data_IF_689469883153
#
_entry.id   IF_689469883153
#
_cell.length_a   1.000
_cell.length_b   1.000
_cell.length_c   1.000
_cell.angle_alpha   90.00
_cell.angle_beta   90.00
_cell.angle_gamma   90.00
#
_symmetry.space_group_name_H-M   'P 1'
#
loop_
_entity.id
_entity.type
_entity.pdbx_description
1 polymer ?
#
# COMPACT_ATOMS: atom_id res chain seq x y z
N UNK A 1 0.40 -23.33 -12.70
CA UNK A 1 1.82 -22.47 -13.17
C UNK A 1 1.27 -21.59 -14.34
N UNK A 2 0.72 -20.12 -14.43
CA UNK A 2 0.83 -19.33 -15.16
C UNK A 2 1.93 -18.36 -15.34
N UNK A 3 2.63 -18.71 -17.05
CA UNK A 3 3.75 -17.23 -17.57
C UNK A 3 3.32 -16.37 -18.08
N UNK A 4 3.34 -15.04 -17.15
CA UNK A 4 3.30 -14.13 -17.97
C UNK A 4 4.43 -13.37 -18.12
N UNK A 5 5.33 -13.95 -18.46
CA UNK A 5 6.44 -13.31 -19.42
C UNK A 5 7.17 -12.69 -18.52
N UNK A 6 7.28 -11.19 -19.25
CA UNK A 6 7.76 -10.06 -17.98
C UNK A 6 7.51 -9.82 -17.01
N UNK A 7 6.17 -10.29 -16.53
CA UNK A 7 5.79 -10.40 -14.83
C UNK A 7 6.11 -11.30 -14.30
N UNK A 8 6.83 -12.19 -14.66
CA UNK A 8 7.05 -13.55 -13.66
C UNK A 8 5.87 -14.86 -13.95
N UNK A 9 5.72 -15.62 -12.97
CA UNK A 9 5.39 -17.04 -12.94
C UNK A 9 3.97 -16.77 -12.00
N UNK A 10 2.69 -17.35 -11.65
CA UNK A 10 2.15 -17.19 -11.32
C UNK A 10 1.64 -18.64 -10.57
N UNK A 11 1.97 -18.71 -9.57
CA UNK A 11 2.04 -20.60 -9.08
C UNK A 11 0.76 -20.27 -8.26
N UNK A 12 -0.51 -20.72 -8.17
CA UNK A 12 -1.29 -20.90 -7.71
C UNK A 12 -1.60 -22.36 -6.63
N UNK A 13 -0.90 -21.80 -5.63
CA UNK A 13 -0.50 -22.87 -4.44
C UNK A 13 -1.08 -22.27 -2.88
N UNK A 14 -0.99 -23.27 -2.36
CA UNK A 14 -1.60 -22.60 -0.70
C UNK A 14 -0.82 -21.66 -0.11
N UNK A 15 0.74 -21.07 -0.72
CA UNK A 15 1.67 -20.15 -0.42
C UNK A 15 1.19 -18.88 -0.97
N UNK A 16 0.65 -18.91 -1.90
CA UNK A 16 0.28 -17.76 -2.66
C UNK A 16 -0.80 -17.23 -2.16
N UNK A 17 -1.91 -18.01 -2.06
CA UNK A 17 -3.12 -17.63 -0.73
C UNK A 17 -3.00 -17.27 0.17
N UNK A 18 -1.81 -17.47 0.78
CA UNK A 18 -1.45 -17.26 2.58
C UNK A 18 -0.27 -15.83 1.94
N UNK A 19 0.04 -15.27 0.89
CA UNK A 19 1.20 -14.27 0.78
C UNK A 19 0.27 -13.24 0.13
N UNK A 20 -0.88 -13.55 -0.13
CA UNK A 20 -2.04 -12.36 -0.83
C UNK A 20 -2.80 -11.91 0.23
N UNK A 21 -3.07 -12.87 1.14
CA UNK A 21 -3.48 -12.96 2.42
C UNK A 21 -2.82 -11.62 3.14
N UNK A 22 -1.54 -11.89 3.60
CA UNK A 22 -0.77 -11.13 4.59
C UNK A 22 -0.52 -9.51 3.76
N UNK A 23 -0.25 -9.81 2.17
CA UNK A 23 -0.43 -8.10 1.54
C UNK A 23 -1.61 -7.68 2.25
N UNK A 24 -2.92 -8.18 1.44
CA UNK A 24 -4.04 -7.77 2.09
C UNK A 24 -3.98 -7.25 3.41
N UNK A 25 -3.62 -7.72 3.92
CA UNK A 25 -4.03 -7.36 5.72
C UNK A 25 -3.08 -6.36 6.29
N UNK A 26 -2.02 -6.67 5.54
CA UNK A 26 -0.80 -5.02 5.80
C UNK A 26 -1.84 -4.12 5.23
N UNK A 27 -1.93 -4.39 3.86
CA UNK A 27 -2.46 -2.65 3.34
C UNK A 27 -3.80 -2.28 3.98
N UNK A 28 -4.58 -3.23 4.57
CA UNK A 28 -5.43 -2.84 5.21
C UNK A 28 -5.39 -2.17 6.59
N UNK A 29 -4.43 -2.62 7.06
CA UNK A 29 -3.89 -2.06 8.74
C UNK A 29 -3.34 -0.61 8.24
N UNK A 30 -2.77 -0.37 7.20
CA UNK A 30 -1.42 0.94 6.65
C UNK A 30 -2.79 1.91 6.11
N UNK A 31 -4.04 1.30 5.50
CA UNK A 31 -4.97 2.11 4.49
C UNK A 31 -5.52 3.31 5.56
N UNK A 32 -5.87 2.68 6.89
CA UNK A 32 -6.52 4.00 7.70
C UNK A 32 -6.32 5.11 8.16
N UNK A 33 -4.94 5.40 7.95
CA UNK A 33 -5.13 7.06 7.94
C UNK A 33 -5.21 7.40 6.21
N UNK A 34 -5.23 6.97 5.42
CA UNK A 34 -5.37 7.12 3.77
C UNK A 34 -7.07 6.93 3.73
N UNK A 35 -7.81 6.24 3.81
CA UNK A 35 -9.38 6.30 3.78
C UNK A 35 -9.65 7.45 4.68
N UNK A 36 -9.34 7.83 5.85
CA UNK A 36 -9.79 9.51 6.58
C UNK A 36 -9.65 10.30 5.88
N UNK A 37 -8.32 10.64 5.37
CA UNK A 37 -8.17 11.64 4.53
C UNK A 37 -8.85 11.72 3.01
N UNK A 38 -9.42 11.11 2.43
CA UNK A 38 -10.36 10.75 1.34
C UNK A 38 -11.60 11.31 1.81
N UNK A 39 -12.11 10.42 2.94
CA UNK A 39 -13.43 10.82 3.44
C UNK A 39 -13.56 12.17 4.12
N UNK A 40 -12.57 13.02 4.69
CA UNK A 40 -12.73 14.08 4.92
C UNK A 40 -12.64 15.32 3.79
N UNK A 41 -11.95 14.59 2.87
CA UNK A 41 -11.87 15.63 1.24
C UNK A 41 -13.25 15.66 0.57
N UNK A 42 -14.01 14.85 0.84
CA UNK A 42 -15.36 14.20 0.02
C UNK A 42 -16.34 14.92 1.07
N UNK A 43 -16.07 15.01 2.73
CA UNK A 43 -17.38 15.69 3.42
C UNK A 43 -18.46 15.93 3.37
N UNK A 44 -17.92 17.08 2.45
CA UNK A 44 -19.08 18.45 2.29
C UNK A 44 -19.62 18.10 0.44
N UNK A 45 -19.71 17.45 -0.33
CA UNK A 45 -20.36 16.90 -1.40
C UNK A 45 -21.59 16.56 -0.83
N UNK A 46 -22.85 17.17 -2.17
CA UNK A 46 -23.93 16.45 -1.93
C UNK A 46 -23.33 14.82 -2.35
N UNK A 47 -24.60 14.18 -1.62
CA UNK A 47 -24.25 12.46 -1.60
C UNK A 47 -24.17 11.68 -2.76
N UNK A 48 -24.49 12.01 -4.04
CA UNK A 48 -24.28 11.27 -5.50
C UNK A 48 -23.07 11.81 -5.64
N UNK A 49 -22.22 13.00 -5.32
CA UNK A 49 -21.34 13.78 -5.78
C UNK A 49 -20.20 12.67 -5.00
N UNK A 50 -20.23 12.24 -3.86
CA UNK A 50 -19.79 12.62 -2.24
C UNK A 50 -19.37 10.58 -2.72
N UNK A 51 -19.89 10.05 -3.30
CA UNK A 51 -19.68 7.94 -3.67
C UNK A 51 -18.39 8.24 -4.68
N UNK A 52 -18.75 8.86 -5.68
CA UNK A 52 -18.02 9.27 -6.32
C UNK A 52 -16.66 9.98 -6.36
N UNK A 53 -16.71 10.81 -5.32
CA UNK A 53 -15.45 10.89 -4.83
C UNK A 53 -14.49 10.18 -3.80
N UNK A 54 -15.16 9.29 -3.62
CA UNK A 54 -14.92 8.14 -2.68
C UNK A 54 -14.61 7.32 -3.66
N UNK A 55 -14.95 6.71 -4.45
CA UNK A 55 -14.91 5.46 -5.32
C UNK A 55 -13.67 6.05 -6.51
N UNK A 56 -13.01 7.62 -6.73
CA UNK A 56 -11.93 7.89 -7.77
C UNK A 56 -10.88 8.40 -6.46
N UNK A 57 -11.35 8.62 -5.71
CA UNK A 57 -10.35 8.71 -4.41
C UNK A 57 -9.68 7.53 -3.89
N UNK A 58 -10.28 6.47 -3.75
CA UNK A 58 -9.68 4.79 -3.21
C UNK A 58 -9.12 4.69 -4.47
N UNK A 59 -10.06 4.51 -5.86
CA UNK A 59 -9.26 3.83 -6.73
C UNK A 59 -7.69 4.72 -6.93
N UNK A 60 -7.72 6.03 -7.54
CA UNK A 60 -6.53 6.44 -7.24
C UNK A 60 -5.28 6.46 -6.84
N UNK A 61 -5.71 6.69 -5.09
CA UNK A 61 -4.56 6.01 -4.26
C UNK A 61 -4.59 4.62 -4.24
N UNK A 62 -5.09 3.44 -4.57
CA UNK A 62 -4.95 2.35 -4.66
C UNK A 62 -3.90 2.17 -5.93
N UNK A 63 -4.43 2.95 -7.33
CA UNK A 63 -3.46 2.99 -8.30
C UNK A 63 -2.34 2.75 -8.09
N UNK A 64 -1.87 4.21 -7.33
CA UNK A 64 -0.80 4.72 -7.22
C UNK A 64 -0.10 3.86 -6.05
N UNK A 65 -0.32 3.35 -5.43
CA UNK A 65 -0.12 2.14 -4.48
C UNK A 65 0.61 0.89 -5.29
N UNK A 66 -0.31 0.50 -6.15
CA UNK A 66 0.13 -0.41 -6.70
C UNK A 66 1.46 -0.44 -7.20
N UNK A 67 0.86 0.89 -8.30
CA UNK A 67 2.75 1.45 -9.06
C UNK A 67 3.84 1.52 -8.20
N UNK A 68 3.59 1.78 -6.91
CA UNK A 68 4.77 2.55 -6.34
C UNK A 68 5.43 1.16 -5.60
N UNK A 69 4.33 0.21 -5.26
CA UNK A 69 5.05 -1.17 -4.50
C UNK A 69 5.22 -1.78 -5.79
N UNK A 70 5.04 -1.74 -7.24
CA UNK A 70 6.01 -2.69 -7.59
C UNK A 70 6.99 -2.07 -8.54
N UNK A 71 7.60 -0.58 -8.29
CA UNK A 71 8.66 0.24 -8.38
C UNK A 71 9.75 -0.07 -7.50
N UNK A 72 9.19 -0.32 -5.72
CA UNK A 72 10.20 -0.82 -4.69
C UNK A 72 10.30 -2.30 -5.06
N UNK A 73 9.44 -2.92 -5.44
CA UNK A 73 9.52 -4.68 -5.47
C UNK A 73 10.78 -4.78 -6.50
N UNK A 74 10.90 -4.16 -6.96
CA UNK A 74 11.82 -4.47 -8.24
C UNK A 74 13.22 -3.58 -7.43
N UNK A 75 13.19 -2.64 -7.30
CA UNK A 75 14.38 -1.61 -5.80
C UNK A 75 15.15 -2.98 -5.18
N UNK A 76 13.85 -3.44 -4.49
CA UNK A 76 14.13 -4.46 -3.33
C UNK A 76 14.76 -5.82 -3.41
N UNK A 77 14.64 -6.44 -4.90
CA UNK A 77 15.48 -7.27 -5.33
C UNK A 77 17.45 -6.89 -5.51
N UNK A 78 17.48 -5.54 -5.35
CA UNK A 78 19.18 -5.19 -4.98
C UNK A 78 19.47 -5.71 -3.36
N UNK A 79 20.59 -6.48 -3.63
CA UNK A 79 21.13 -6.79 -2.16
C UNK A 79 21.36 -5.37 -1.60
N UNK A 80 21.50 -5.73 -0.23
CA UNK A 80 21.55 -4.59 0.64
C UNK A 80 20.40 -3.38 0.94
N UNK A 81 19.45 -3.02 -0.04
CA UNK A 81 18.35 -2.51 -0.04
C UNK A 81 16.75 -3.03 0.89
N UNK A 82 17.09 -3.81 1.21
CA UNK A 82 16.25 -4.27 2.18
C UNK A 82 16.58 -3.71 3.66
N UNK A 83 17.96 -4.02 4.01
CA UNK A 83 18.76 -3.71 5.19
C UNK A 83 18.53 -1.75 5.19
N UNK A 84 18.75 -1.38 4.83
CA UNK A 84 18.71 0.09 4.39
C UNK A 84 17.48 0.27 4.72
N UNK A 85 16.23 0.10 4.09
CA UNK A 85 14.83 0.57 4.22
C UNK A 85 14.26 0.20 5.74
N UNK A 86 14.82 -1.29 6.08
CA UNK A 86 14.01 -1.16 7.20
C UNK A 86 14.71 -0.88 8.01
N UNK A 87 16.05 0.10 8.62
CA UNK A 87 16.69 0.85 8.88
C UNK A 87 15.75 2.31 9.36
N UNK A 88 15.88 2.78 7.85
CA UNK A 88 14.81 4.31 7.34
C UNK A 88 13.28 3.91 8.33
N UNK A 89 12.94 2.74 7.61
CA UNK A 89 11.34 2.51 8.51
C UNK A 89 11.45 2.80 9.75
N UNK A 90 12.44 1.91 10.54
CA UNK A 90 12.43 1.71 12.43
C UNK A 90 12.67 3.41 12.38
N UNK A 91 13.48 3.86 11.88
CA UNK A 91 14.07 5.61 12.13
C UNK A 91 12.72 6.31 11.92
N UNK A 92 11.87 6.29 11.10
CA UNK A 92 10.90 6.82 10.81
C UNK A 92 9.52 6.19 11.62
N UNK A 93 9.33 5.57 11.94
CA UNK A 93 8.93 4.82 13.38
C UNK A 93 8.96 5.58 14.83
N UNK A 94 9.88 5.97 15.34
CA UNK A 94 10.88 6.51 16.40
C UNK A 94 10.55 8.12 16.10
N UNK A 95 10.64 8.31 15.23
CA UNK A 95 10.65 9.80 14.74
C UNK A 95 8.94 9.84 15.03
N UNK A 96 8.31 9.64 14.22
CA UNK A 96 6.79 9.71 14.14
C UNK A 96 6.19 9.59 15.85
N UNK A 97 6.88 8.98 16.84
CA UNK A 97 6.48 8.37 17.71
C UNK A 97 7.08 9.15 19.32
N UNK A 98 8.44 9.98 18.73
CA UNK A 98 8.88 11.48 19.76
C UNK A 98 7.92 12.58 19.11
N UNK A 99 7.64 12.63 17.77
CA UNK A 99 7.04 14.25 17.39
C UNK A 99 5.56 13.82 17.61
N UNK A 100 5.26 12.88 17.68
CA UNK A 100 3.51 12.48 17.68
C UNK A 100 3.15 12.81 18.97
N UNK A 101 3.87 13.28 20.10
CA UNK A 101 4.01 13.22 21.62
C UNK A 101 4.06 14.97 22.19
N UNK A 102 4.23 15.94 21.14
CA UNK A 102 3.81 17.18 21.26
C UNK A 102 2.68 17.50 20.99
#
# INVERSE_FOLDING_TARGET
MIDLGWLGYIEFSWKFILAVGSIVLIDLVLAGDNAVVIAMAVKNLQDKKRTLGIILGSGGAVLVRVACTFLVAQLLAMSYIKLIGGAVIIWIAVKLLTDGAE
#
